data_IF_913088170370
#
_entry.id   IF_913088170370
#
_cell.length_a   1.000
_cell.length_b   1.000
_cell.length_c   1.000
_cell.angle_alpha   90.00
_cell.angle_beta   90.00
_cell.angle_gamma   90.00
#
_symmetry.space_group_name_H-M   'P 1'
#
loop_
_entity.id
_entity.type
_entity.pdbx_description
1 polymer ?
#
# COMPACT_ATOMS: atom_id res chain seq x y z
N UNK A 1 -14.16 67.89 49.65
CA UNK A 1 -14.50 68.54 48.31
C UNK A 1 -14.38 66.77 47.29
N UNK A 2 -15.57 65.83 46.76
CA UNK A 2 -15.23 64.51 46.22
C UNK A 2 -15.28 65.15 44.84
N UNK A 3 -14.68 64.39 43.68
CA UNK A 3 -15.35 64.43 42.71
C UNK A 3 -14.98 62.51 41.72
N UNK A 4 -16.15 62.10 41.58
CA UNK A 4 -16.84 60.58 41.31
C UNK A 4 -15.21 60.28 40.46
N UNK A 5 -14.96 58.52 40.75
CA UNK A 5 -14.44 57.85 40.10
C UNK A 5 -15.58 56.70 39.23
N UNK A 6 -15.67 56.97 38.40
CA UNK A 6 -16.46 56.63 36.98
C UNK A 6 -15.41 55.28 36.76
N UNK A 7 -16.13 53.94 37.05
CA UNK A 7 -15.76 52.80 36.31
C UNK A 7 -15.96 52.50 35.12
N UNK A 8 -15.25 52.53 34.12
CA UNK A 8 -15.45 52.23 32.64
C UNK A 8 -15.36 50.28 32.65
N UNK A 9 -16.52 49.94 32.88
CA UNK A 9 -16.52 48.37 32.30
C UNK A 9 -16.08 48.02 30.84
N UNK A 10 -14.86 47.66 30.43
CA UNK A 10 -14.79 47.37 28.92
C UNK A 10 -14.80 45.90 29.27
N UNK A 11 -16.53 45.20 28.68
CA UNK A 11 -17.00 43.85 28.01
C UNK A 11 -16.16 43.13 27.11
N UNK A 12 -15.16 42.64 27.29
CA UNK A 12 -14.17 41.95 26.34
C UNK A 12 -15.29 40.74 25.84
N UNK A 13 -15.66 41.02 24.63
CA UNK A 13 -16.45 40.00 23.41
C UNK A 13 -15.40 39.35 23.02
N UNK A 14 -14.91 37.74 23.53
CA UNK A 14 -14.50 36.73 23.14
C UNK A 14 -14.55 36.05 22.02
N UNK A 15 -14.69 36.73 21.00
CA UNK A 15 -15.21 35.96 19.34
C UNK A 15 -14.12 34.81 19.58
N UNK A 16 -14.77 33.63 19.47
CA UNK A 16 -14.65 32.21 19.14
C UNK A 16 -14.24 31.56 18.10
N UNK A 17 -13.23 32.12 17.64
CA UNK A 17 -13.19 31.48 16.04
C UNK A 17 -13.28 30.04 15.67
N UNK A 18 -14.16 29.25 15.74
CA UNK A 18 -14.64 28.15 15.37
C UNK A 18 -14.00 27.79 13.93
N UNK A 19 -12.41 27.50 13.87
CA UNK A 19 -11.70 27.49 12.59
C UNK A 19 -12.50 25.73 11.99
N UNK A 20 -13.03 25.82 10.57
CA UNK A 20 -13.31 24.62 10.41
C UNK A 20 -12.69 23.58 10.54
N UNK A 21 -13.21 22.20 10.87
CA UNK A 21 -12.38 21.02 11.38
C UNK A 21 -12.51 20.62 9.71
N UNK A 22 -11.54 20.30 8.96
CA UNK A 22 -11.37 19.53 7.91
C UNK A 22 -11.46 18.26 8.33
N UNK A 23 -12.85 17.65 8.37
CA UNK A 23 -12.82 16.54 8.75
C UNK A 23 -12.84 15.75 7.57
N UNK A 24 -12.18 14.66 7.02
CA UNK A 24 -12.10 13.54 5.66
C UNK A 24 -13.64 13.65 5.17
N UNK A 25 -14.13 14.61 3.85
CA UNK A 25 -15.12 14.53 3.50
C UNK A 25 -15.48 13.34 3.07
N UNK A 26 -17.04 12.51 3.79
CA UNK A 26 -16.90 11.30 3.33
C UNK A 26 -17.32 11.31 1.89
N UNK A 27 -16.42 10.20 1.11
CA UNK A 27 -16.71 9.82 -0.59
C UNK A 27 -18.46 9.61 -0.70
N UNK A 28 -18.57 10.71 -1.84
CA UNK A 28 -19.61 10.24 -2.89
C UNK A 28 -20.24 8.88 -2.52
N UNK A 29 -21.48 8.66 -2.60
CA UNK A 29 -21.86 7.25 -2.71
C UNK A 29 -22.09 6.06 -3.43
N UNK A 30 -21.70 6.86 -4.98
CA UNK A 30 -21.36 5.95 -5.74
C UNK A 30 -19.83 5.56 -5.85
N UNK A 31 -18.49 6.35 -5.60
CA UNK A 31 -17.46 5.87 -5.45
C UNK A 31 -17.45 5.12 -3.64
N UNK A 32 -17.94 5.16 -3.21
CA UNK A 32 -18.40 4.38 -1.82
C UNK A 32 -18.53 3.26 -2.29
N UNK A 33 -19.62 2.95 -3.23
CA UNK A 33 -19.98 1.42 -3.28
C UNK A 33 -18.64 0.67 -4.03
N UNK A 34 -17.72 1.54 -5.19
CA UNK A 34 -16.65 0.85 -5.90
C UNK A 34 -15.53 0.55 -4.87
N UNK A 35 -15.41 1.07 -3.99
CA UNK A 35 -14.52 0.60 -2.64
C UNK A 35 -15.15 -0.24 -2.31
N UNK A 36 -15.80 -0.60 -1.45
CA UNK A 36 -16.41 -1.39 -1.19
C UNK A 36 -16.89 -2.72 -1.70
N UNK A 37 -16.87 -2.85 -2.97
CA UNK A 37 -16.60 -3.65 -4.22
C UNK A 37 -15.08 -4.40 -4.32
N UNK A 38 -14.47 -3.76 -4.70
CA UNK A 38 -12.68 -3.57 -4.46
C UNK A 38 -12.32 -4.27 -3.13
N UNK A 39 -12.63 -3.98 -2.66
CA UNK A 39 -12.50 -4.23 -0.49
C UNK A 39 -13.11 -5.77 -0.91
N UNK A 40 -14.30 -6.07 -0.83
CA UNK A 40 -15.02 -7.00 -0.89
C UNK A 40 -14.85 -7.95 -1.97
N UNK A 41 -13.98 -7.99 -3.13
CA UNK A 41 -12.95 -8.74 -3.87
C UNK A 41 -11.32 -9.31 -3.63
N UNK A 42 -11.03 -8.25 -2.86
CA UNK A 42 -9.90 -8.04 -2.33
C UNK A 42 -9.54 -9.05 -1.33
N UNK A 43 -10.68 -9.21 -0.17
CA UNK A 43 -10.93 -9.71 1.08
C UNK A 43 -11.42 -11.03 0.28
N UNK A 44 -12.07 -11.33 -0.16
CA UNK A 44 -12.29 -12.87 -0.75
C UNK A 44 -11.33 -13.74 -1.89
N UNK A 45 -10.23 -12.98 -1.87
CA UNK A 45 -9.07 -13.61 -3.08
C UNK A 45 -7.55 -13.86 -1.75
N UNK A 46 -8.23 -14.91 -1.28
CA UNK A 46 -7.42 -15.36 0.24
C UNK A 46 -5.91 -15.97 -0.44
N UNK A 47 -6.04 -16.89 -1.83
CA UNK A 47 -4.55 -17.39 -2.19
C UNK A 47 -5.04 -16.97 -3.42
N UNK A 48 -3.64 -16.84 -4.51
CA UNK A 48 -3.92 -16.21 -5.73
C UNK A 48 -1.90 -16.54 -6.28
N UNK A 49 -2.62 -16.69 -7.68
CA UNK A 49 -1.41 -17.01 -8.83
C UNK A 49 -1.89 -16.28 -9.59
N UNK A 50 -0.47 -15.60 -10.43
CA UNK A 50 -0.15 -15.28 -11.98
C UNK A 50 0.73 -14.88 -12.19
N UNK A 51 0.73 -13.96 -13.28
CA UNK A 51 2.48 -13.23 -13.88
C UNK A 51 2.34 -11.90 -13.69
N UNK A 52 3.23 -11.52 -13.60
CA UNK A 52 2.94 -9.42 -13.65
C UNK A 52 4.04 -9.89 -14.54
N UNK A 53 4.00 -7.90 -15.02
CA UNK A 53 4.78 -6.99 -15.73
C UNK A 53 5.28 -5.59 -14.82
N UNK A 54 6.24 -5.45 -14.35
CA UNK A 54 6.75 -4.23 -13.56
C UNK A 54 7.63 -3.48 -14.20
N UNK A 55 6.73 -2.21 -14.74
CA UNK A 55 7.48 -1.27 -14.55
C UNK A 55 7.93 0.04 -14.12
N UNK A 56 9.68 0.06 -14.21
CA UNK A 56 9.81 1.25 -13.55
C UNK A 56 9.62 2.55 -13.73
N UNK A 57 9.99 3.28 -12.58
CA UNK A 57 10.13 5.53 -13.22
C UNK A 57 10.51 5.59 -14.65
N UNK A 58 11.76 4.50 -14.73
CA UNK A 58 12.19 4.73 -16.43
C UNK A 58 11.83 4.29 -17.50
N UNK A 59 10.60 3.67 -17.51
CA UNK A 59 10.25 2.78 -18.44
C UNK A 59 10.23 1.49 -18.67
N UNK A 60 11.29 0.95 -17.73
CA UNK A 60 11.59 -0.23 -17.95
C UNK A 60 11.00 -1.59 -17.37
N UNK A 61 10.93 -2.69 -18.24
CA UNK A 61 9.88 -3.49 -17.85
C UNK A 61 10.31 -4.73 -17.49
N UNK A 62 9.77 -5.36 -16.62
CA UNK A 62 10.20 -6.94 -15.79
C UNK A 62 8.92 -7.86 -15.99
N UNK A 63 9.40 -8.83 -15.87
CA UNK A 63 7.93 -9.59 -15.75
C UNK A 63 8.50 -10.72 -14.84
N UNK A 64 7.49 -11.34 -14.11
CA UNK A 64 7.64 -12.21 -13.24
C UNK A 64 6.05 -13.21 -12.85
N UNK A 65 6.41 -14.10 -11.86
CA UNK A 65 5.80 -14.74 -11.67
C UNK A 65 5.16 -14.42 -9.81
N UNK A 66 3.48 -13.97 -9.74
CA UNK A 66 3.47 -13.50 -8.16
C UNK A 66 2.73 -15.13 -7.64
N UNK A 67 3.14 -14.93 -6.47
CA UNK A 67 2.12 -16.08 -5.49
C UNK A 67 1.45 -15.14 -4.72
N UNK A 68 0.93 -15.11 -4.07
CA UNK A 68 -0.04 -14.62 -2.96
C UNK A 68 -0.77 -15.37 -2.15
N UNK A 69 -0.64 -15.48 -0.39
CA UNK A 69 -1.50 -16.02 0.28
C UNK A 69 -1.62 -15.34 1.94
N UNK A 70 -2.74 -14.75 1.80
CA UNK A 70 -3.04 -13.64 2.63
C UNK A 70 -3.49 -14.38 4.10
N UNK A 71 -3.38 -13.73 4.85
CA UNK A 71 -2.52 -12.66 5.90
C UNK A 71 -1.22 -12.17 4.99
N UNK A 72 -0.58 -11.23 4.72
CA UNK A 72 1.07 -11.03 4.74
C UNK A 72 1.19 -11.63 3.66
N UNK A 73 1.25 -12.53 3.09
CA UNK A 73 2.13 -13.32 2.24
C UNK A 73 1.95 -13.15 0.56
N UNK A 74 3.52 -13.16 0.48
CA UNK A 74 3.69 -12.29 -1.22
C UNK A 74 5.15 -13.42 -2.00
N UNK A 75 4.93 -13.61 -3.15
CA UNK A 75 6.39 -13.88 -3.26
C UNK A 75 6.36 -13.07 -5.07
N UNK A 76 7.49 -12.66 -5.33
CA UNK A 76 7.28 -11.67 -7.07
C UNK A 76 8.96 -12.35 -7.31
N UNK A 77 8.66 -13.65 -8.31
CA UNK A 77 9.69 -14.19 -8.69
C UNK A 77 9.92 -13.89 -10.11
N UNK A 78 11.24 -13.02 -10.36
CA UNK A 78 10.79 -12.45 -11.44
C UNK A 78 12.05 -13.03 -12.47
N UNK A 79 11.14 -12.89 -13.41
CA UNK A 79 12.08 -14.04 -14.54
C UNK A 79 14.02 -13.21 -15.02
N UNK A 80 14.36 -14.15 -15.38
CA UNK A 80 15.95 -13.89 -16.25
C UNK A 80 15.52 -12.96 -16.89
N UNK A 81 16.58 -11.88 -17.38
CA UNK A 81 17.86 -12.17 -16.78
C UNK A 81 17.92 -11.21 -15.40
N UNK A 82 16.87 -10.96 -14.64
CA UNK A 82 16.64 -9.92 -13.37
C UNK A 82 17.66 -10.30 -12.15
N UNK A 83 17.00 -11.85 -11.75
CA UNK A 83 17.55 -12.00 -10.50
C UNK A 83 17.07 -11.67 -8.89
N UNK A 84 16.08 -10.81 -9.25
CA UNK A 84 15.22 -10.45 -8.18
C UNK A 84 14.17 -11.29 -7.49
N UNK A 85 14.46 -11.31 -6.08
CA UNK A 85 13.10 -12.18 -5.46
C UNK A 85 12.31 -11.33 -4.46
N UNK A 86 11.51 -10.76 -4.26
CA UNK A 86 11.27 -10.76 -3.09
C UNK A 86 10.15 -11.16 -2.90
N UNK A 87 9.75 -11.26 -1.44
CA UNK A 87 9.22 -12.15 0.23
C UNK A 87 8.70 -11.67 0.79
N UNK A 88 7.12 -11.42 1.20
CA UNK A 88 6.81 -11.72 2.35
C UNK A 88 6.46 -12.56 3.14
N UNK A 89 6.97 -12.51 4.11
CA UNK A 89 6.35 -13.67 5.05
C UNK A 89 5.41 -13.59 6.40
N UNK A 90 4.44 -12.13 6.12
CA UNK A 90 3.83 -11.82 6.99
C UNK A 90 3.87 -10.79 7.86
N UNK A 91 5.00 -10.50 8.13
CA UNK A 91 5.68 -9.71 9.08
C UNK A 91 7.08 -8.61 8.46
N UNK A 92 7.57 -9.23 7.42
CA UNK A 92 8.69 -8.53 6.70
C UNK A 92 8.62 -8.80 5.25
N UNK A 93 8.89 -7.96 4.64
CA UNK A 93 9.73 -7.58 3.66
C UNK A 93 10.80 -7.86 3.15
N UNK A 94 11.17 -9.28 2.02
CA UNK A 94 12.68 -9.46 2.02
C UNK A 94 13.07 -9.36 0.62
N UNK A 95 13.84 -8.73 0.62
CA UNK A 95 14.24 -8.23 -1.18
C UNK A 95 15.88 -9.44 -1.57
N UNK A 96 15.48 -10.02 -2.12
CA UNK A 96 17.48 -10.39 -3.09
C UNK A 96 17.32 -10.39 -4.06
N UNK A 97 18.74 -9.48 -4.81
CA UNK A 97 19.18 -9.40 -6.10
C UNK A 97 20.39 -10.58 -5.86
N UNK A 98 20.50 -12.00 -6.68
CA UNK A 98 21.30 -12.74 -6.96
C UNK A 98 22.65 -12.05 -7.59
N UNK A 99 22.32 -11.26 -8.87
CA UNK A 99 23.06 -10.43 -9.66
C UNK A 99 23.56 -9.80 -8.74
N UNK A 100 23.14 -8.71 -8.21
CA UNK A 100 24.06 -8.06 -7.41
C UNK A 100 24.84 -8.41 -6.07
N UNK A 101 24.39 -9.55 -5.85
CA UNK A 101 24.44 -10.32 -4.29
C UNK A 101 23.84 -9.33 -3.17
N UNK A 102 22.76 -8.47 -3.22
CA UNK A 102 22.19 -7.85 -2.30
C UNK A 102 21.26 -8.47 -1.39
N UNK A 103 20.65 -8.39 -0.21
CA UNK A 103 19.90 -8.82 0.41
C UNK A 103 19.21 -8.15 1.31
N UNK A 104 18.34 -7.53 1.17
CA UNK A 104 17.62 -6.07 2.20
C UNK A 104 16.16 -6.80 2.78
N UNK A 105 15.80 -6.30 3.83
CA UNK A 105 14.72 -6.52 4.62
C UNK A 105 14.13 -5.19 5.06
N UNK A 106 12.82 -5.39 5.19
CA UNK A 106 11.60 -4.33 5.73
C UNK A 106 10.11 -4.68 6.32
N UNK A 107 10.18 -4.29 7.63
CA UNK A 107 8.63 -4.71 7.60
C UNK A 107 7.39 -4.36 7.22
N UNK A 108 6.78 -5.73 6.93
CA UNK A 108 5.56 -5.36 6.01
C UNK A 108 4.76 -3.98 6.33
N UNK A 109 4.56 -3.85 7.42
CA UNK A 109 3.72 -2.43 7.65
C UNK A 109 4.45 -1.26 7.22
N UNK A 110 5.99 -1.36 6.75
CA UNK A 110 6.19 0.12 6.38
C UNK A 110 6.19 0.32 4.63
N UNK A 111 5.61 -0.81 4.26
CA UNK A 111 5.54 -1.08 2.54
C UNK A 111 4.09 -0.77 2.03
N UNK A 112 3.84 -0.32 0.86
CA UNK A 112 2.42 -0.25 0.15
C UNK A 112 2.27 -1.68 0.56
N UNK A 113 2.72 -2.82 0.20
CA UNK A 113 1.98 -4.51 0.33
C UNK A 113 1.13 -4.55 1.39
N UNK A 114 1.66 -3.80 2.82
CA UNK A 114 0.51 -3.86 3.61
C UNK A 114 -0.90 -3.94 3.24
N UNK A 115 -1.27 -2.94 3.08
CA UNK A 115 -2.49 -2.36 2.42
C UNK A 115 -3.57 -3.01 1.88
N UNK A 116 -2.99 -4.14 0.55
CA UNK A 116 -3.79 -5.28 0.43
C UNK A 116 -3.68 -6.98 0.80
N UNK A 117 -2.38 -7.02 1.35
CA UNK A 117 -1.84 -8.09 2.16
C UNK A 117 -2.77 -8.48 3.37
N UNK A 118 -2.95 -7.16 4.29
CA UNK A 118 -3.85 -6.97 5.24
C UNK A 118 -4.80 -8.30 5.46
N UNK A 119 -5.00 -8.45 6.74
CA UNK A 119 -5.94 -9.77 6.91
C UNK A 119 -7.45 -9.23 6.79
N UNK A 120 -7.62 -7.85 6.99
CA UNK A 120 -9.06 -6.96 7.26
C UNK A 120 -8.44 -5.66 6.17
N UNK A 121 -9.14 -5.90 5.05
CA UNK A 121 -8.92 -4.53 4.27
C UNK A 121 -9.31 -3.47 4.66
N UNK A 122 -8.59 -2.61 5.65
CA UNK A 122 -9.58 -1.19 6.08
C UNK A 122 -8.94 -0.35 5.26
N UNK A 123 -9.82 0.80 4.88
CA UNK A 123 -9.74 1.61 3.87
C UNK A 123 -10.03 3.13 4.35
N UNK A 124 -10.59 2.71 5.28
CA UNK A 124 -11.27 3.58 6.58
C UNK A 124 -10.63 4.11 7.71
N UNK A 125 -9.44 3.60 8.08
CA UNK A 125 -8.53 3.63 9.29
C UNK A 125 -7.45 3.35 9.10
N UNK A 126 -6.77 4.78 9.44
CA UNK A 126 -5.14 4.92 8.86
C UNK A 126 -5.10 4.85 6.91
N UNK A 127 -5.59 5.14 6.52
CA UNK A 127 -5.96 4.81 5.06
C UNK A 127 -7.15 6.39 4.82
N UNK A 128 -6.33 7.00 3.43
CA UNK A 128 -6.40 8.34 3.36
C UNK A 128 -7.39 7.66 1.67
N UNK A 129 -8.48 7.67 1.25
CA UNK A 129 -8.49 7.42 -0.23
C UNK A 129 -8.56 8.60 -1.20
N UNK A 130 -7.72 9.26 -1.62
CA UNK A 130 -7.88 10.48 -2.20
C UNK A 130 -8.28 10.99 -3.79
N UNK A 131 -8.52 9.48 -4.19
CA UNK A 131 -9.40 9.34 -5.26
C UNK A 131 -9.67 7.96 -5.62
N UNK A 132 -11.25 8.11 -6.68
CA UNK A 132 -11.62 7.36 -6.95
C UNK A 132 -12.00 7.70 -8.56
N UNK A 133 -11.54 6.87 -9.51
CA UNK A 133 -11.52 7.48 -10.69
C UNK A 133 -12.27 5.95 -11.99
N UNK A 134 -13.08 6.65 -12.46
CA UNK A 134 -13.69 4.91 -13.33
C UNK A 134 -13.02 5.63 -14.72
N UNK A 135 -13.42 3.92 -15.73
CA UNK A 135 -13.02 4.13 -16.70
C UNK A 135 -13.54 3.57 -17.49
N UNK A 136 -13.73 3.33 -18.94
CA UNK A 136 -14.64 2.26 -19.68
C UNK A 136 -14.68 1.09 -19.81
N UNK A 137 -14.00 0.40 -19.07
CA UNK A 137 -13.32 -1.24 -18.45
C UNK A 137 -13.58 -1.44 -17.01
N UNK A 138 -13.40 -0.20 -16.24
CA UNK A 138 -12.85 -0.64 -15.05
C UNK A 138 -12.96 0.52 -14.01
N UNK A 139 -12.23 0.39 -12.91
CA UNK A 139 -12.15 1.63 -12.14
C UNK A 139 -10.88 1.57 -11.21
N UNK A 140 -10.25 3.06 -10.86
CA UNK A 140 -8.96 3.01 -9.68
C UNK A 140 -9.18 3.56 -8.92
N UNK A 141 -8.86 3.49 -7.84
CA UNK A 141 -8.72 3.74 -6.21
C UNK A 141 -7.25 4.02 -5.75
N UNK A 142 -7.36 5.34 -5.44
CA UNK A 142 -5.98 5.86 -5.46
C UNK A 142 -5.88 5.69 -3.69
N UNK A 143 -5.00 5.40 -3.05
CA UNK A 143 -5.10 5.72 -1.67
C UNK A 143 -3.44 6.33 -1.41
N UNK A 144 -3.37 6.85 0.21
CA UNK A 144 -2.13 7.06 1.13
C UNK A 144 -1.98 6.76 2.83
N UNK A 145 -1.13 6.46 3.20
CA UNK A 145 -1.20 6.97 4.55
C UNK A 145 -2.12 7.14 4.98
N UNK A 146 -3.04 7.59 6.06
CA UNK A 146 -3.41 8.59 6.67
C UNK A 146 -2.55 9.35 7.65
N UNK A 147 -1.30 8.52 8.40
CA UNK A 147 -0.29 9.09 9.18
C UNK A 147 0.78 10.03 8.42
N UNK A 148 1.01 9.46 7.56
CA UNK A 148 2.59 9.79 7.04
C UNK A 148 2.15 10.38 5.56
N UNK A 149 1.58 11.54 5.06
CA UNK A 149 1.11 12.04 4.16
C UNK A 149 2.25 12.23 2.94
N UNK A 150 3.39 12.19 3.67
CA UNK A 150 4.97 12.15 2.67
C UNK A 150 5.38 10.71 2.04
N UNK A 151 4.66 9.76 2.69
CA UNK A 151 4.86 8.31 2.60
C UNK A 151 4.53 7.72 1.05
N UNK A 152 3.97 8.94 -0.20
CA UNK A 152 3.71 8.29 -1.32
C UNK A 152 2.31 7.74 -1.42
N UNK A 153 1.74 7.29 -2.65
CA UNK A 153 0.48 6.69 -3.10
C UNK A 153 0.41 5.28 -3.58
N UNK A 154 -0.82 4.72 -3.28
CA UNK A 154 -1.23 3.36 -4.14
C UNK A 154 -2.04 3.62 -4.81
N UNK A 155 -2.40 3.63 -6.05
CA UNK A 155 -3.57 3.22 -7.10
C UNK A 155 -3.51 1.70 -7.34
N UNK A 156 -4.75 1.21 -6.75
CA UNK A 156 -5.20 -0.11 -7.41
C UNK A 156 -6.45 0.29 -8.39
N UNK A 157 -6.11 -1.12 -9.67
CA UNK A 157 -6.99 -0.92 -10.71
C UNK A 157 -7.38 -2.13 -10.94
N UNK A 158 -8.74 -1.81 -11.07
CA UNK A 158 -9.77 -3.07 -11.72
C UNK A 158 -10.54 -2.69 -12.68
N UNK A 159 -10.78 -4.06 -13.40
CA UNK A 159 -11.69 -4.60 -14.47
C UNK A 159 -12.96 -4.69 -13.30
N UNK A 160 -13.96 -4.26 -14.43
CA UNK A 160 -15.28 -4.24 -14.17
C UNK A 160 -16.15 -5.21 -14.46
N UNK A 161 -16.27 -5.93 -15.86
CA UNK A 161 -16.59 -7.01 -16.13
C UNK A 161 -16.12 -8.24 -16.61
N UNK A 162 -15.14 -9.48 -16.01
CA UNK A 162 -15.33 -9.93 -14.59
C UNK A 162 -14.39 -8.76 -13.83
N UNK A 163 -15.61 -8.54 -12.59
CA UNK A 163 -14.51 -7.78 -11.60
C UNK A 163 -13.14 -8.22 -10.95
N UNK A 164 -11.79 -7.86 -11.01
CA UNK A 164 -10.57 -7.92 -10.82
C UNK A 164 -9.95 -7.73 -10.76
N UNK A 165 -8.68 -7.78 -10.14
CA UNK A 165 -7.35 -6.50 -9.60
C UNK A 165 -6.69 -6.56 -10.96
N UNK A 166 -6.31 -5.49 -12.12
CA UNK A 166 -5.84 -5.49 -12.90
C UNK A 166 -4.37 -5.41 -12.54
N UNK A 167 -4.01 -4.72 -11.98
CA UNK A 167 -2.76 -4.45 -11.11
C UNK A 167 -2.62 -2.85 -9.71
N UNK A 168 -1.93 -2.72 -10.06
CA UNK A 168 -1.08 -1.39 -8.66
C UNK A 168 -0.17 -0.38 -9.45
N UNK A 169 -0.36 0.86 -9.12
CA UNK A 169 1.17 1.97 -9.41
C UNK A 169 0.71 2.11 -7.72
N UNK A 170 2.47 2.32 -7.26
CA UNK A 170 3.15 3.05 -6.33
C UNK A 170 3.74 3.88 -6.83
N UNK A 171 3.60 5.36 -6.18
CA UNK A 171 4.35 6.41 -6.51
C UNK A 171 5.00 6.73 -5.47
N UNK A 172 5.98 6.73 -5.44
CA UNK A 172 7.07 7.15 -3.80
C UNK A 172 7.31 8.60 -3.37
N UNK A 173 7.61 8.72 -2.52
CA UNK A 173 7.59 9.72 -1.73
C UNK A 173 8.59 11.33 -2.22
N UNK A 174 9.54 10.59 -3.52
CA UNK A 174 10.13 11.84 -4.60
C UNK A 174 9.28 11.70 -5.97
N UNK A 175 7.78 11.20 -5.91
CA UNK A 175 7.12 11.26 -7.10
C UNK A 175 7.36 9.90 -8.11
N UNK A 176 8.22 9.10 -7.87
CA UNK A 176 8.69 8.09 -9.29
C UNK A 176 7.55 6.92 -8.55
N UNK A 177 7.14 6.96 -9.97
CA UNK A 177 5.66 5.44 -10.38
C UNK A 177 6.84 4.24 -10.13
N UNK A 178 6.35 3.57 -9.83
CA UNK A 178 6.34 2.21 -9.88
C UNK A 178 4.97 1.15 -10.43
N UNK A 179 4.96 0.65 -11.38
CA UNK A 179 3.66 -0.16 -11.76
C UNK A 179 4.09 -1.56 -12.09
N UNK A 180 2.83 -2.04 -11.79
CA UNK A 180 2.44 -3.44 -11.90
C UNK A 180 1.25 -3.85 -12.76
N UNK A 181 1.51 -4.70 -13.59
CA UNK A 181 0.58 -5.07 -14.56
C UNK A 181 0.07 -6.72 -13.99
N UNK A 182 -0.93 -7.05 -13.84
CA UNK A 182 -1.25 -8.54 -13.52
C UNK A 182 -1.74 -9.37 -14.71
N UNK A 183 -1.00 -10.46 -14.93
CA UNK A 183 -1.48 -10.85 -16.11
C UNK A 183 -2.07 -12.66 -15.63
N UNK A 184 -3.46 -12.93 -15.77
CA UNK A 184 -4.17 -14.38 -15.47
C UNK A 184 -3.96 -14.05 -13.83
N UNK A 185 -4.39 -13.64 -13.05
CA UNK A 185 -3.97 -13.83 -11.69
C UNK A 185 -5.25 -14.43 -11.44
N UNK A 186 -5.52 -15.63 -10.96
CA UNK A 186 -6.45 -16.85 -10.48
C UNK A 186 -6.24 -17.07 -9.23
N UNK A 187 -7.90 -17.53 -8.74
CA UNK A 187 -7.49 -17.79 -7.15
C UNK A 187 -7.52 -19.01 -7.65
N UNK A 188 -6.08 -19.72 -6.46
CA UNK A 188 -6.04 -20.98 -6.44
C UNK A 188 -6.13 -21.37 -4.70
N UNK A 189 -5.73 -22.78 -4.06
CA UNK A 189 -5.78 -23.12 -2.88
C UNK A 189 -4.38 -23.69 -2.46
N UNK A 190 -3.99 -24.17 -1.53
CA UNK A 190 -2.76 -25.22 -0.95
C UNK A 190 -1.09 -24.77 -1.37
N UNK A 191 -1.19 -23.36 -1.54
CA UNK A 191 0.07 -22.83 -2.01
C UNK A 191 1.14 -23.20 -0.31
N UNK A 192 2.22 -23.63 -1.15
CA UNK A 192 2.66 -24.17 -0.24
C UNK A 192 3.52 -22.96 0.64
N UNK A 193 3.95 -23.47 2.33
CA UNK A 193 4.84 -21.89 3.05
C UNK A 193 5.57 -22.05 2.17
N UNK A 194 6.84 -22.91 1.97
CA UNK A 194 8.17 -22.57 1.44
C UNK A 194 8.03 -21.34 0.75
N UNK A 195 7.38 -21.21 -0.18
CA UNK A 195 7.44 -20.33 -1.50
C UNK A 195 7.12 -18.66 -0.45
N UNK A 196 6.63 -18.70 0.60
CA UNK A 196 7.06 -17.50 1.81
C UNK A 196 7.87 -17.51 2.62
N UNK A 197 9.03 -18.33 2.63
CA UNK A 197 10.01 -18.56 3.20
C UNK A 197 11.85 -17.94 1.96
N UNK A 198 12.11 -16.22 2.47
CA UNK A 198 13.64 -16.15 2.09
C UNK A 198 14.64 -15.92 2.79
N UNK A 199 15.34 -16.71 3.42
CA UNK A 199 16.74 -16.49 4.02
C UNK A 199 17.74 -16.03 3.62
N UNK A 200 18.54 -14.69 4.09
CA UNK A 200 19.30 -14.52 3.83
C UNK A 200 20.70 -15.01 3.59
N UNK A 201 21.11 -15.50 2.09
CA UNK A 201 22.32 -16.50 2.13
C UNK A 201 23.62 -15.98 2.09
N UNK A 202 23.99 -14.61 2.82
CA UNK A 202 25.08 -13.99 3.26
C UNK A 202 25.44 -14.55 4.57
N UNK A 203 26.98 -15.22 4.85
CA UNK A 203 26.96 -15.68 6.30
C UNK A 203 26.98 -15.42 7.09
N UNK A 204 26.12 -15.53 8.19
CA UNK A 204 26.54 -14.71 9.79
C UNK A 204 28.00 -14.43 10.32
N UNK A 205 28.07 -13.16 9.84
CA UNK A 205 29.58 -12.66 10.71
C UNK A 205 29.43 -13.02 12.39
N UNK A 206 29.83 -14.40 12.67
CA UNK A 206 29.98 -14.84 13.91
C UNK A 206 30.91 -14.01 14.31
N UNK A 207 30.78 -13.33 15.26
CA UNK A 207 31.47 -11.83 15.92
C UNK A 207 33.12 -13.05 16.32
N UNK A 208 34.03 -12.72 15.91
CA UNK A 208 35.16 -12.74 16.17
C UNK A 208 35.23 -12.92 17.83
N UNK A 209 34.90 -13.58 19.25
CA UNK A 209 34.74 -13.46 20.59
C UNK A 209 36.27 -12.88 20.75
N UNK A 210 35.92 -11.20 20.92
CA UNK A 210 37.19 -11.03 22.00
C UNK A 210 37.97 -12.08 22.95
N UNK A 211 39.00 -12.64 22.37
CA UNK A 211 40.33 -13.08 23.17
C UNK A 211 40.77 -12.21 24.49
#
# INVERSE_FOLDING_TARGET
>A
MNPDRRTLSLALAAAAFAGPAFGQSALPPADQALVDRAVAYLEGLTEAKGRFVQTDARGRATTGQLFMKRPGKARFAYDPPSGLLVVSDGGVVAIQDARLKTFDSYPLGATPLSLFLARTIRLDKGVAITRVARAADGFSITARDGKKETAGTITLTFTDAPLALAGWSVTDAQGRPTRVQLIGLARTSGLDKSLFVLKDPRPKNIGRGKV
#
